data_IF_429423493220
#
_entry.id   IF_429423493220
#
_cell.length_a   1.000
_cell.length_b   1.000
_cell.length_c   1.000
_cell.angle_alpha   90.00
_cell.angle_beta   90.00
_cell.angle_gamma   90.00
#
_symmetry.space_group_name_H-M   'P 1'
#
loop_
_entity.id
_entity.type
_entity.pdbx_description
1 polymer ?
#
# COMPACT_ATOMS: atom_id res chain seq x y z
N UNK A 1 5.43 -9.51 13.96
CA UNK A 1 5.58 -9.91 12.57
C UNK A 1 4.35 -10.84 11.84
N UNK A 2 2.68 -10.53 12.38
CA UNK A 2 1.79 -10.87 12.19
C UNK A 2 0.51 -10.29 11.04
N UNK A 3 1.10 -9.23 11.00
CA UNK A 3 0.94 -7.69 10.01
C UNK A 3 0.07 -8.17 8.68
N UNK A 4 1.05 -8.80 8.29
CA UNK A 4 0.99 -8.66 6.47
C UNK A 4 0.16 -10.28 6.12
N UNK A 5 0.07 -10.94 7.03
CA UNK A 5 -0.43 -12.39 6.94
C UNK A 5 -2.18 -12.13 6.82
N UNK A 6 -2.40 -11.01 7.51
CA UNK A 6 -3.52 -10.59 7.95
C UNK A 6 -3.69 -10.12 6.45
N UNK A 7 -3.13 -9.22 6.14
CA UNK A 7 -3.97 -8.24 4.48
C UNK A 7 -3.01 -8.84 3.72
N UNK A 8 -3.57 -9.65 3.10
CA UNK A 8 -2.82 -10.65 1.90
C UNK A 8 -3.37 -9.89 0.42
N UNK A 9 -3.08 -9.63 -0.96
CA UNK A 9 -3.33 -9.54 -2.03
C UNK A 9 -4.04 -10.41 -2.34
N UNK A 10 -5.07 -10.64 -3.36
CA UNK A 10 -5.60 -11.11 -4.09
C UNK A 10 -4.79 -11.62 -4.92
N UNK A 11 -5.38 -13.56 -5.06
CA UNK A 11 -4.99 -13.64 -6.46
C UNK A 11 -5.26 -13.24 -7.50
N UNK A 12 -4.14 -13.63 -8.75
CA UNK A 12 -4.89 -13.10 -9.99
C UNK A 12 -5.69 -13.62 -10.66
N UNK A 13 -6.51 -12.70 -11.29
CA UNK A 13 -7.98 -13.61 -11.69
C UNK A 13 -6.91 -13.68 -13.53
N UNK A 14 -7.71 -15.20 -13.83
CA UNK A 14 -8.07 -15.23 -15.15
C UNK A 14 -7.51 -14.03 -16.27
N UNK A 15 -8.30 -13.14 -16.33
CA UNK A 15 -8.02 -12.11 -17.21
C UNK A 15 -7.24 -10.63 -16.90
N UNK A 16 -6.14 -11.49 -15.29
CA UNK A 16 -5.17 -10.47 -15.08
C UNK A 16 -5.23 -8.72 -14.51
N UNK A 17 -6.52 -9.10 -14.22
CA UNK A 17 -7.18 -7.58 -13.97
C UNK A 17 -6.79 -7.56 -12.13
N UNK A 18 -6.34 -6.74 -11.93
CA UNK A 18 -6.26 -6.00 -10.70
C UNK A 18 -7.36 -4.61 -9.96
N UNK A 19 -8.07 -5.25 -8.94
CA UNK A 19 -8.79 -4.23 -8.40
C UNK A 19 -8.66 -3.28 -7.41
N UNK A 20 -8.18 -2.16 -8.18
CA UNK A 20 -7.27 -0.85 -7.67
C UNK A 20 -8.01 -0.65 -6.19
N UNK A 21 -8.90 -0.83 -5.62
CA UNK A 21 -9.59 -0.21 -4.57
C UNK A 21 -8.53 -1.28 -3.53
N UNK A 22 -9.15 -2.54 -3.83
CA UNK A 22 -8.18 -4.06 -2.84
C UNK A 22 -6.76 -3.35 -2.67
N UNK A 23 -6.36 -3.65 -3.99
CA UNK A 23 -4.92 -3.46 -3.99
C UNK A 23 -4.00 -2.00 -3.17
N UNK A 24 -4.63 -1.37 -2.96
CA UNK A 24 -4.30 0.49 -2.43
C UNK A 24 -4.71 -0.03 -1.02
N UNK A 25 -5.68 -0.83 -0.85
CA UNK A 25 -5.97 -1.07 1.15
C UNK A 25 -4.76 -1.88 1.18
N UNK A 26 -4.74 -3.35 0.57
CA UNK A 26 -3.58 -4.20 1.23
C UNK A 26 -2.59 -3.43 1.30
N UNK A 27 -1.74 -3.33 0.01
CA UNK A 27 -0.36 -2.33 0.06
C UNK A 27 -0.31 -0.99 1.25
N UNK A 28 -1.49 -0.55 2.06
CA UNK A 28 -1.57 0.39 2.72
C UNK A 28 -0.78 -0.12 4.29
N UNK A 29 -0.77 -1.81 4.27
CA UNK A 29 -0.38 -1.91 5.74
C UNK A 29 0.95 -2.36 5.26
N UNK A 30 1.63 -1.98 4.60
CA UNK A 30 2.92 -2.13 4.10
C UNK A 30 4.07 -0.76 5.09
N UNK A 31 2.69 0.13 5.20
CA UNK A 31 3.95 1.31 5.86
C UNK A 31 4.17 1.10 6.99
N UNK A 32 3.76 0.48 7.69
CA UNK A 32 4.50 0.27 9.13
C UNK A 32 5.47 -0.42 9.48
N UNK A 33 5.41 -1.37 8.60
CA UNK A 33 6.71 -1.79 8.36
C UNK A 33 8.10 -1.42 8.57
N UNK A 34 8.42 -0.28 7.35
CA UNK A 34 9.74 0.84 7.64
C UNK A 34 9.72 1.21 9.14
N UNK A 35 8.82 1.16 10.11
CA UNK A 35 8.47 1.44 11.40
C UNK A 35 9.70 0.91 12.03
N UNK A 36 9.48 -0.53 11.92
CA UNK A 36 10.40 -1.52 12.49
C UNK A 36 11.53 -1.68 12.00
N UNK A 37 12.12 -1.22 10.56
CA UNK A 37 13.31 -1.36 10.51
C UNK A 37 14.48 -0.19 11.22
N UNK A 38 13.90 0.34 12.15
CA UNK A 38 14.69 0.73 13.82
C UNK A 38 15.68 1.68 13.00
N UNK A 39 15.29 2.41 12.05
CA UNK A 39 16.42 3.31 11.99
C UNK A 39 14.97 5.04 10.49
N UNK A 40 15.81 5.88 11.04
CA UNK A 40 15.00 7.51 10.51
C UNK A 40 15.86 7.38 9.11
N UNK A 41 16.19 6.50 8.84
CA UNK A 41 17.04 6.52 6.84
C UNK A 41 15.60 5.99 6.14
N UNK A 42 14.28 5.14 6.87
CA UNK A 42 13.70 4.61 6.36
C UNK A 42 12.21 5.82 5.86
N UNK A 43 12.31 6.87 6.66
CA UNK A 43 11.25 8.11 6.55
C UNK A 43 11.17 8.33 5.43
N UNK A 44 12.29 8.97 4.68
CA UNK A 44 11.70 9.35 3.55
C UNK A 44 10.98 8.24 2.34
N UNK A 45 11.61 7.06 2.61
CA UNK A 45 11.05 6.11 1.82
C UNK A 45 9.46 5.39 1.72
N UNK A 46 9.10 5.76 3.16
CA UNK A 46 8.08 5.51 3.81
C UNK A 46 6.75 6.96 3.23
N UNK A 47 7.42 7.45 3.63
CA UNK A 47 6.60 9.46 2.82
C UNK A 47 6.36 8.66 1.58
N UNK A 48 7.61 8.42 0.39
CA UNK A 48 7.05 8.48 -1.08
C UNK A 48 6.37 7.61 -1.39
N UNK A 49 6.27 5.84 -0.32
CA UNK A 49 5.06 5.10 -1.19
C UNK A 49 4.00 5.94 -0.42
N UNK A 50 3.82 6.05 0.77
CA UNK A 50 2.40 7.00 1.34
C UNK A 50 2.09 8.22 0.34
N UNK A 51 2.44 9.16 -0.52
CA UNK A 51 2.47 9.59 -1.47
C UNK A 51 1.74 9.37 -2.52
N UNK A 52 2.42 8.24 -3.04
CA UNK A 52 2.21 7.35 -4.56
C UNK A 52 0.37 6.59 -3.77
N UNK A 53 0.55 6.31 -2.82
CA UNK A 53 -1.28 5.57 -2.32
C UNK A 53 -2.25 6.66 -2.09
N UNK A 54 -1.67 7.78 -1.69
CA UNK A 54 -2.83 8.83 -1.55
C UNK A 54 -3.11 9.62 -3.07
N UNK A 55 -2.29 9.73 -4.06
CA UNK A 55 -2.47 10.36 -5.61
C UNK A 55 -3.01 9.05 -5.62
N UNK A 56 -3.30 8.09 -5.89
CA UNK A 56 -3.96 6.78 -6.60
C UNK A 56 -5.24 6.72 -6.26
N UNK A 57 -5.66 6.87 -4.58
CA UNK A 57 -7.06 7.09 -3.83
C UNK A 57 -7.85 8.18 -4.13
N UNK A 58 -6.73 9.56 -4.61
CA UNK A 58 -7.26 11.32 -4.83
C UNK A 58 -8.32 10.63 -6.24
N UNK A 59 -7.28 10.27 -6.87
CA UNK A 59 -7.72 9.70 -8.70
C UNK A 59 -8.87 8.75 -8.30
N UNK A 60 -8.80 7.80 -7.72
CA UNK A 60 -9.99 6.84 -7.53
C UNK A 60 -11.49 7.75 -6.77
N UNK A 61 -11.38 8.34 -5.95
CA UNK A 61 -12.32 9.43 -5.55
C UNK A 61 -12.83 10.47 -6.46
N UNK A 62 -12.44 10.88 -7.88
CA UNK A 62 -12.88 12.02 -8.26
C UNK A 62 -12.06 13.00 -8.11
N UNK A 63 -11.53 13.26 -7.01
CA UNK A 63 -10.88 14.68 -5.58
C UNK A 63 -9.68 14.54 -6.68
N UNK A 64 -9.39 15.82 -7.91
CA UNK A 64 -8.42 16.84 -8.70
C UNK A 64 -8.01 17.63 -6.98
#
# INVERSE_FOLDING_TARGET
MALLAEHLLKPLPADNQIETRHFLEAVSHLLPFFDYLGSPVFTPIKANISGNITKIKAKLRGVC
#
